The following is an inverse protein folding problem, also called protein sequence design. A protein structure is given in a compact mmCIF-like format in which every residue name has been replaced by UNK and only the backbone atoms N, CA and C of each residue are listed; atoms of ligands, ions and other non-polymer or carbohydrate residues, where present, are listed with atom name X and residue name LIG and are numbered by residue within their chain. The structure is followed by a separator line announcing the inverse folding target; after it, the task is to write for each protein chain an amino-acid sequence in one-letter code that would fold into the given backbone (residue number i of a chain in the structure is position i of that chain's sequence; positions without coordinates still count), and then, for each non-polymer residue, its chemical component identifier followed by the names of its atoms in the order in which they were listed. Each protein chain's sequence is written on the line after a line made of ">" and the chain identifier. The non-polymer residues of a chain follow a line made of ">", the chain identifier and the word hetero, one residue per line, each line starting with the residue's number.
data_IF_574144067828
#
_entry.id   IF_574144067828
#
_cell.length_a   1.000
_cell.length_b   1.000
_cell.length_c   1.000
_cell.angle_alpha   90.00
_cell.angle_beta   90.00
_cell.angle_gamma   90.00
#
_symmetry.space_group_name_H-M   'P 1'
#
loop_
_entity.id
_entity.type
_entity.pdbx_description
1 polymer ?
#
# COMPACT_ATOMS: atom_id res chain seq x y z
N UNK A 1 -23.86 0.27 -19.47
CA UNK A 1 -22.56 0.22 -19.64
C UNK A 1 -22.26 -1.12 -20.22
N UNK A 2 -21.67 -1.80 -21.24
CA UNK A 2 -21.75 -3.12 -21.64
C UNK A 2 -20.26 -3.84 -20.70
N UNK A 3 -20.78 -4.69 -19.90
CA UNK A 3 -20.24 -5.40 -18.92
C UNK A 3 -19.56 -6.84 -20.04
N UNK A 4 -18.42 -6.34 -20.03
CA UNK A 4 -18.09 -7.23 -21.33
C UNK A 4 -17.44 -8.81 -20.97
N UNK A 5 -17.56 -9.92 -21.42
CA UNK A 5 -17.56 -11.53 -21.66
C UNK A 5 -16.36 -11.50 -20.36
N UNK A 6 -16.86 -13.08 -19.31
CA UNK A 6 -15.59 -13.04 -18.78
C UNK A 6 -14.28 -13.65 -18.80
N UNK A 7 -14.18 -13.83 -20.17
CA UNK A 7 -13.16 -14.31 -20.74
C UNK A 7 -12.88 -13.24 -21.64
N UNK A 8 -11.83 -12.10 -22.22
CA UNK A 8 -11.45 -12.01 -23.19
C UNK A 8 -10.33 -12.58 -23.53
N UNK A 9 -9.48 -12.48 -25.16
CA UNK A 9 -8.62 -12.66 -25.62
C UNK A 9 -7.41 -11.47 -24.81
N UNK A 10 -6.27 -12.05 -24.65
CA UNK A 10 -4.96 -11.46 -23.89
C UNK A 10 -5.07 -10.05 -24.64
N UNK A 11 -4.90 -10.01 -26.13
CA UNK A 11 -4.71 -9.00 -26.87
C UNK A 11 -6.27 -8.09 -26.51
N UNK A 12 -7.10 -8.11 -26.61
CA UNK A 12 -8.02 -7.15 -25.91
C UNK A 12 -7.84 -6.94 -24.61
N UNK A 13 -7.88 -7.49 -23.86
CA UNK A 13 -7.10 -7.26 -22.39
C UNK A 13 -6.36 -5.94 -22.41
N UNK A 14 -4.87 -6.32 -23.20
CA UNK A 14 -3.85 -5.65 -23.58
C UNK A 14 -4.27 -4.02 -23.88
N UNK A 15 -5.35 -3.75 -25.29
CA UNK A 15 -5.97 -3.12 -25.73
C UNK A 15 -6.53 -2.45 -24.58
N UNK A 16 -7.38 -2.95 -23.37
CA UNK A 16 -7.97 -2.26 -22.50
C UNK A 16 -7.02 -1.40 -21.40
N UNK A 17 -5.87 -2.00 -21.36
CA UNK A 17 -5.00 -1.48 -20.17
C UNK A 17 -4.55 0.01 -20.93
N UNK A 18 -4.13 0.06 -22.65
CA UNK A 18 -3.67 1.03 -22.79
C UNK A 18 -4.65 2.06 -22.69
N UNK A 19 -5.87 1.67 -23.73
CA UNK A 19 -6.85 2.70 -23.19
C UNK A 19 -7.07 3.56 -22.13
N UNK A 20 -7.12 2.43 -20.70
CA UNK A 20 -7.07 2.92 -19.80
C UNK A 20 -5.85 4.15 -19.10
N UNK A 21 -4.44 3.48 -19.48
CA UNK A 21 -3.44 4.34 -19.27
C UNK A 21 -3.60 5.58 -19.80
N UNK A 22 -4.35 6.12 -21.57
CA UNK A 22 -3.89 7.08 -22.00
C UNK A 22 -4.96 7.78 -21.10
N UNK A 23 -6.48 7.12 -20.64
CA UNK A 23 -7.06 8.76 -20.14
C UNK A 23 -6.76 8.75 -18.59
N UNK A 24 -5.92 8.06 -17.88
CA UNK A 24 -5.00 8.27 -16.77
C UNK A 24 -4.48 9.43 -16.98
N UNK A 25 -3.25 9.20 -18.27
CA UNK A 25 -1.97 10.42 -18.43
C UNK A 25 -3.04 11.46 -18.80
N UNK A 26 -4.05 11.63 -19.15
CA UNK A 26 -4.90 12.84 -19.97
C UNK A 26 -5.52 13.45 -19.07
N UNK A 27 -5.96 12.76 -17.76
CA UNK A 27 -6.57 13.20 -16.82
C UNK A 27 -5.40 14.25 -15.77
N UNK A 28 -4.22 13.30 -15.56
CA UNK A 28 -3.20 14.00 -14.67
C UNK A 28 -2.52 14.87 -15.97
N UNK A 29 -2.25 14.83 -16.98
CA UNK A 29 -2.03 16.27 -17.95
C UNK A 29 -3.13 17.08 -17.56
N UNK A 30 -4.12 17.23 -17.58
CA UNK A 30 -4.80 18.88 -17.52
C UNK A 30 -5.04 18.79 -15.75
N UNK A 31 -4.92 18.17 -14.51
CA UNK A 31 -5.15 18.55 -13.39
C UNK A 31 -3.81 19.36 -13.37
N UNK A 32 -2.57 18.61 -13.94
CA UNK A 32 -1.18 19.09 -13.71
C UNK A 32 -0.74 20.75 -14.00
N UNK A 33 -1.52 20.68 -15.11
CA UNK A 33 -1.87 22.40 -15.51
C UNK A 33 -2.62 23.01 -15.04
N UNK A 34 -3.76 22.70 -13.80
CA UNK A 34 -4.08 23.42 -13.22
C UNK A 34 -3.40 23.80 -11.79
N UNK A 35 -2.84 22.22 -11.43
CA UNK A 35 -2.26 22.41 -10.12
C UNK A 35 -1.09 23.34 -10.08
N UNK A 36 -0.20 23.61 -11.48
CA UNK A 36 0.99 24.62 -11.21
C UNK A 36 0.58 25.86 -11.46
N UNK A 37 -0.39 26.23 -11.58
CA UNK A 37 -1.12 27.36 -11.59
C UNK A 37 -0.97 27.83 -9.62
N UNK A 38 -1.61 27.04 -9.07
CA UNK A 38 -2.11 27.29 -7.68
C UNK A 38 -0.65 26.56 -6.90
N UNK A 39 0.38 26.71 -7.41
CA UNK A 39 1.42 25.79 -6.88
C UNK A 39 1.78 26.77 -5.91
N UNK A 40 1.99 28.02 -5.49
CA UNK A 40 2.25 28.78 -4.75
C UNK A 40 1.42 28.70 -2.95
N UNK A 41 0.26 28.54 -3.54
CA UNK A 41 -0.85 28.52 -2.42
C UNK A 41 -0.49 26.53 -1.63
N UNK A 42 -0.57 26.18 -2.81
CA UNK A 42 -0.34 24.13 -2.64
C UNK A 42 0.65 24.15 -1.76
N UNK A 43 1.98 25.27 -1.82
CA UNK A 43 3.22 24.89 -1.44
C UNK A 43 3.36 25.26 0.18
N UNK A 44 2.52 26.44 0.36
CA UNK A 44 2.62 26.72 1.47
C UNK A 44 1.33 26.43 2.33
N UNK A 45 0.62 25.58 1.47
CA UNK A 45 0.01 24.16 2.52
C UNK A 45 0.71 23.17 2.87
N UNK A 46 1.13 22.41 1.97
CA UNK A 46 2.00 21.55 2.26
C UNK A 46 3.21 21.55 3.28
N UNK A 47 4.02 22.61 3.62
CA UNK A 47 4.97 22.67 4.50
C UNK A 47 3.98 23.80 6.12
N UNK A 48 2.65 24.29 5.92
CA UNK A 48 2.52 24.17 6.89
C UNK A 48 2.61 23.51 8.40
N UNK A 49 2.27 22.44 8.55
CA UNK A 49 2.77 21.68 9.42
C UNK A 49 3.94 21.22 10.17
N UNK A 50 5.11 21.72 9.00
CA UNK A 50 6.77 21.72 9.29
C UNK A 50 6.77 23.32 9.37
N UNK A 51 6.08 24.35 9.02
CA UNK A 51 6.64 26.17 9.37
C UNK A 51 7.44 25.98 10.35
N UNK A 52 7.40 25.79 11.55
CA UNK A 52 7.91 25.76 13.26
C UNK A 52 9.50 25.60 12.32
N UNK A 53 9.81 24.38 12.05
CA UNK A 53 11.13 24.61 11.75
C UNK A 53 11.86 25.46 10.56
N UNK A 54 10.75 26.25 10.08
CA UNK A 54 11.88 27.03 8.65
C UNK A 54 11.55 28.96 9.23
N UNK A 55 12.64 29.23 8.65
CA UNK A 55 12.66 30.68 8.30
C UNK A 55 11.53 31.00 7.65
N UNK A 56 10.72 32.16 8.44
CA UNK A 56 9.83 32.79 8.25
C UNK A 56 9.83 34.49 7.55
N UNK A 57 8.83 35.11 6.95
CA UNK A 57 9.56 36.14 6.59
C UNK A 57 9.03 37.17 7.38
N UNK A 58 8.48 38.71 6.92
CA UNK A 58 7.89 39.62 7.36
C UNK A 58 6.77 39.33 7.54
N UNK A 59 5.99 37.91 6.97
CA UNK A 59 4.16 38.11 6.57
C UNK A 59 4.00 36.80 7.24
N UNK A 60 5.16 36.21 7.48
CA UNK A 60 5.01 34.80 8.61
C UNK A 60 5.18 33.25 7.43
N UNK A 61 5.28 33.65 6.05
CA UNK A 61 5.37 33.13 5.32
C UNK A 61 6.81 32.15 4.89
N UNK A 62 6.61 30.68 5.13
CA UNK A 62 7.74 29.62 5.03
C UNK A 62 8.50 30.53 3.84
N UNK A 63 10.00 30.51 4.02
CA UNK A 63 10.32 30.99 3.00
C UNK A 63 11.73 29.53 3.09
N UNK A 64 11.64 29.21 1.69
CA UNK A 64 12.69 28.07 0.98
C UNK A 64 14.31 28.50 -0.21
N UNK A 65 14.71 28.12 0.23
CA UNK A 65 16.05 28.49 -0.47
C UNK A 65 16.19 27.82 -1.88
N UNK A 66 16.32 28.71 -3.33
CA UNK A 66 16.66 27.73 -4.16
C UNK A 66 18.12 28.28 -4.65
N UNK A 67 18.58 27.28 -5.03
CA UNK A 67 20.33 27.20 -5.37
C UNK A 67 20.54 27.52 -7.00
N UNK A 68 19.69 26.54 -7.63
CA UNK A 68 19.73 26.58 -9.18
C UNK A 68 18.85 27.19 -9.61
N UNK A 69 18.90 28.02 -11.01
CA UNK A 69 18.61 28.53 -11.62
C UNK A 69 16.69 27.72 -11.97
N UNK A 70 16.80 26.75 -12.62
CA UNK A 70 16.38 25.95 -12.80
C UNK A 70 15.23 24.98 -11.75
N UNK A 71 15.82 25.29 -10.59
CA UNK A 71 15.21 24.54 -9.14
C UNK A 71 13.53 25.30 -9.34
N UNK A 72 13.66 26.12 -8.86
CA UNK A 72 12.02 27.04 -8.85
C UNK A 72 11.18 26.14 -9.67
N UNK A 73 11.24 26.10 -11.14
CA UNK A 73 11.08 25.68 -11.90
C UNK A 73 10.64 24.01 -12.08
N UNK A 74 10.99 23.05 -11.70
CA UNK A 74 11.16 21.56 -11.17
C UNK A 74 10.44 22.00 -9.77
N UNK A 75 10.93 22.29 -9.18
CA UNK A 75 9.63 21.91 -7.73
C UNK A 75 8.49 22.69 -8.23
N UNK A 76 8.16 23.43 -8.95
CA UNK A 76 6.45 23.74 -9.28
C UNK A 76 6.06 22.74 -9.82
N UNK A 77 6.66 22.28 -10.88
CA UNK A 77 6.11 20.70 -11.94
C UNK A 77 6.20 20.07 -10.80
N UNK A 78 7.33 19.46 -9.72
CA UNK A 78 6.92 18.38 -8.83
C UNK A 78 5.57 18.56 -7.79
N UNK A 79 5.50 19.70 -7.68
CA UNK A 79 4.39 20.26 -7.01
C UNK A 79 3.27 19.82 -7.66
N UNK A 80 2.91 20.27 -8.82
CA UNK A 80 1.94 20.05 -9.64
C UNK A 80 1.75 18.55 -10.06
N UNK A 81 2.66 18.21 -10.33
CA UNK A 81 2.45 16.74 -10.75
C UNK A 81 1.99 15.63 -9.37
N UNK A 82 2.62 15.73 -8.48
CA UNK A 82 2.22 15.08 -7.13
C UNK A 82 0.64 15.86 -6.75
N UNK A 83 0.49 16.56 -6.72
CA UNK A 83 -0.93 17.36 -6.69
C UNK A 83 -1.98 16.39 -7.31
N UNK A 84 -1.62 16.86 -8.51
CA UNK A 84 -2.07 16.06 -9.70
C UNK A 84 -2.39 14.69 -9.30
N UNK A 85 -1.70 13.86 -8.67
CA UNK A 85 -1.97 11.94 -8.47
C UNK A 85 -2.67 12.07 -7.40
N UNK A 86 -2.70 13.12 -6.12
CA UNK A 86 -3.58 13.18 -4.99
C UNK A 86 -5.39 13.18 -5.02
N UNK A 87 -5.34 14.47 -6.34
CA UNK A 87 -6.24 14.72 -6.82
C UNK A 87 -7.34 14.04 -7.55
N UNK A 88 -6.45 13.26 -8.75
CA UNK A 88 -6.42 12.71 -9.52
C UNK A 88 -7.18 10.86 -8.97
N UNK A 89 -6.77 10.76 -7.26
CA UNK A 89 -6.51 9.24 -6.92
C UNK A 89 -7.85 8.79 -7.04
N UNK A 90 -9.42 9.34 -6.75
CA UNK A 90 -10.21 8.03 -7.27
C UNK A 90 -10.23 8.42 -8.87
N UNK A 91 -9.84 8.72 -9.36
CA UNK A 91 -9.86 8.36 -10.95
C UNK A 91 -8.85 7.31 -11.32
N UNK A 92 -7.51 7.19 -10.54
CA UNK A 92 -6.73 6.46 -10.66
C UNK A 92 -6.94 4.88 -9.69
N UNK A 93 -7.69 5.09 -9.46
CA UNK A 93 -8.13 3.73 -8.33
C UNK A 93 -8.91 3.44 -9.10
N UNK A 94 -9.99 3.90 -9.79
CA UNK A 94 -11.45 3.61 -10.28
C UNK A 94 -10.84 2.53 -11.74
N UNK A 95 -9.91 3.47 -12.74
CA UNK A 95 -9.05 2.85 -13.82
C UNK A 95 -8.17 1.52 -12.95
N UNK A 96 -7.68 1.28 -12.11
CA UNK A 96 -7.22 0.31 -11.62
C UNK A 96 -7.99 -0.43 -11.35
N UNK A 97 -9.03 -0.43 -10.36
CA UNK A 97 -9.94 -1.73 -10.16
C UNK A 97 -10.84 -2.25 -11.02
N UNK A 98 -11.11 -1.39 -11.93
CA UNK A 98 -11.89 -1.46 -13.11
C UNK A 98 -11.24 -2.33 -13.90
N UNK A 99 -9.85 -2.44 -14.30
CA UNK A 99 -8.74 -3.35 -15.21
C UNK A 99 -8.93 -4.83 -14.54
N UNK A 100 -9.15 -4.90 -12.82
CA UNK A 100 -9.23 -6.02 -12.71
C UNK A 100 -10.58 -6.73 -12.26
N UNK A 101 -11.74 -5.89 -12.60
CA UNK A 101 -13.26 -6.23 -13.17
C UNK A 101 -13.44 -7.34 -13.91
N UNK A 102 -12.95 -7.90 -15.12
CA UNK A 102 -13.33 -9.04 -15.96
C UNK A 102 -12.48 -10.08 -15.46
N UNK A 103 -11.51 -10.29 -14.88
CA UNK A 103 -10.79 -11.31 -14.00
C UNK A 103 -11.80 -12.34 -12.98
N UNK A 104 -13.03 -10.89 -11.83
CA UNK A 104 -13.69 -11.12 -11.03
C UNK A 104 -14.81 -12.28 -11.57
N UNK A 105 -15.26 -12.71 -10.70
CA UNK A 105 -16.30 -13.71 -10.60
C UNK A 105 -17.82 -13.15 -10.51
N UNK A 106 -19.09 -13.40 -11.18
CA UNK A 106 -19.88 -12.67 -11.11
C UNK A 106 -20.52 -12.33 -9.50
N UNK A 107 -20.59 -13.15 -9.00
CA UNK A 107 -20.59 -13.04 -6.83
C UNK A 107 -19.39 -12.20 -6.73
N UNK A 108 -18.68 -11.68 -6.93
CA UNK A 108 -17.12 -10.71 -6.48
C UNK A 108 -17.73 -9.68 -7.12
N UNK A 109 -18.19 -9.01 -8.53
CA UNK A 109 -18.40 -8.04 -8.25
C UNK A 109 -19.89 -6.87 -7.77
N UNK A 110 -20.25 -7.17 -6.97
CA UNK A 110 -20.54 -6.90 -5.87
C UNK A 110 -20.14 -5.56 -5.18
N UNK A 111 -19.17 -6.75 -5.14
CA UNK A 111 -18.05 -5.57 -4.24
C UNK A 111 -17.28 -4.48 -4.78
N UNK A 112 -17.09 -4.56 -6.28
CA UNK A 112 -16.30 -3.15 -6.69
C UNK A 112 -16.41 -1.81 -6.17
N UNK A 113 -18.19 -1.45 -6.26
CA UNK A 113 -17.93 -0.27 -5.69
C UNK A 113 -18.12 -0.02 -4.29
N UNK A 114 -18.24 -0.85 -3.28
CA UNK A 114 -17.60 -0.67 -2.09
C UNK A 114 -15.80 -0.61 -1.57
N UNK A 115 -15.40 -1.68 -2.59
CA UNK A 115 -14.07 -1.14 -2.89
C UNK A 115 -13.28 -0.05 -2.95
N UNK A 116 -13.95 0.30 -4.05
CA UNK A 116 -13.47 1.91 -4.49
C UNK A 116 -14.10 3.19 -3.40
N UNK A 117 -15.09 3.09 -3.28
CA UNK A 117 -14.92 4.02 -2.05
C UNK A 117 -13.96 3.39 -1.12
N UNK A 118 -13.99 2.40 -0.43
CA UNK A 118 -13.13 1.99 0.70
C UNK A 118 -11.60 2.61 -0.12
N UNK A 119 -10.91 1.90 -0.82
CA UNK A 119 -9.84 2.76 -1.32
C UNK A 119 -9.47 4.30 -1.89
N UNK A 120 -10.60 5.09 -2.47
CA UNK A 120 -10.39 6.59 -1.94
C UNK A 120 -10.33 6.97 -0.49
N UNK A 121 -10.84 6.12 0.53
CA UNK A 121 -10.96 6.63 1.43
C UNK A 121 -10.18 6.55 2.47
N UNK A 122 -9.18 5.02 1.97
CA UNK A 122 -8.11 4.96 3.30
C UNK A 122 -7.35 5.81 1.98
N UNK A 123 -6.99 5.98 0.96
CA UNK A 123 -5.97 6.59 0.24
C UNK A 123 -6.10 7.82 1.03
N UNK A 124 -6.74 8.80 1.13
CA UNK A 124 -7.06 10.24 1.62
C UNK A 124 -6.72 10.19 3.05
N UNK A 125 -7.56 9.14 3.97
CA UNK A 125 -7.15 9.12 5.23
C UNK A 125 -5.56 9.12 5.44
N UNK A 126 -4.87 7.72 4.68
CA UNK A 126 -3.48 7.70 4.79
C UNK A 126 -2.44 9.29 4.51
N UNK A 127 -2.75 9.57 3.57
CA UNK A 127 -2.38 11.29 3.29
C UNK A 127 -2.86 12.45 4.50
N UNK A 128 -3.82 12.52 4.59
CA UNK A 128 -4.44 13.83 6.17
C UNK A 128 -3.80 12.72 7.37
N UNK A 129 -3.74 11.76 7.50
CA UNK A 129 -2.84 11.17 8.72
C UNK A 129 -1.63 11.09 8.73
N UNK A 130 -0.88 11.25 7.38
CA UNK A 130 0.62 11.50 7.83
C UNK A 130 0.58 13.20 7.62
N UNK A 131 -0.04 13.89 6.97
CA UNK A 131 -0.27 15.13 7.02
C UNK A 131 -0.53 15.61 8.67
N UNK A 132 -1.19 15.44 9.41
CA UNK A 132 -1.66 15.77 10.36
C UNK A 132 -1.07 15.53 11.79
N UNK A 133 -0.18 13.94 11.34
CA UNK A 133 0.22 13.27 12.57
C UNK A 133 1.96 12.72 12.64
N UNK A 134 2.38 12.46 11.40
CA UNK A 134 3.88 12.22 10.96
C UNK A 134 4.66 13.18 10.74
N UNK A 135 4.04 14.11 9.51
CA UNK A 135 5.53 15.05 9.13
C UNK A 135 6.00 16.20 10.76
N UNK A 136 4.95 16.56 11.70
CA UNK A 136 5.70 16.76 12.93
C UNK A 136 6.60 16.64 13.18
N UNK A 137 6.65 15.08 13.71
CA UNK A 137 8.21 14.52 14.51
C UNK A 137 8.88 14.11 13.78
N UNK A 138 8.53 14.00 12.26
CA UNK A 138 9.34 13.63 11.75
C UNK A 138 10.66 14.60 11.34
N UNK A 139 9.62 15.74 11.14
CA UNK A 139 10.63 17.22 10.47
C UNK A 139 11.66 17.63 12.09
N UNK A 140 10.82 17.57 13.44
CA UNK A 140 11.04 17.69 14.36
C UNK A 140 12.82 16.96 14.52
N UNK A 141 12.92 15.74 14.45
CA UNK A 141 13.73 14.43 14.62
C UNK A 141 14.71 15.40 13.85
N UNK A 142 14.61 15.19 12.62
CA UNK A 142 15.66 15.43 11.35
C UNK A 142 16.11 16.86 11.75
N UNK A 143 15.49 17.88 11.80
CA UNK A 143 16.17 19.53 12.72
C UNK A 143 17.09 19.14 14.04
N UNK A 144 16.77 18.29 14.80
CA UNK A 144 16.83 18.30 15.91
C UNK A 144 18.50 17.82 15.88
N UNK A 145 19.09 16.89 14.80
CA UNK A 145 19.89 16.10 14.13
C UNK A 145 21.15 17.61 13.72
N UNK A 146 20.82 18.61 13.17
CA UNK A 146 21.76 19.17 13.21
C UNK A 146 22.37 20.76 14.47
N UNK A 147 21.48 20.42 15.46
CA UNK A 147 21.21 21.19 16.81
C UNK A 147 23.04 20.84 17.09
N UNK A 148 23.72 22.44 18.11
CA UNK A 148 24.86 22.20 18.16
C UNK A 148 25.97 22.04 17.28
N UNK A 149 26.09 21.65 16.11
CA UNK A 149 26.93 22.62 15.35
C UNK A 149 26.89 22.74 13.63
N UNK A 150 25.58 22.90 13.09
CA UNK A 150 24.73 23.48 12.09
C UNK A 150 23.88 24.05 12.08
N UNK A 151 23.83 25.02 11.42
CA UNK A 151 22.33 25.54 10.86
C UNK A 151 21.66 24.94 9.55
N UNK A 152 19.93 24.55 9.86
CA UNK A 152 19.43 24.26 8.93
C UNK A 152 19.09 25.52 7.91
N UNK A 153 19.56 24.93 6.76
CA UNK A 153 19.25 26.01 5.61
C UNK A 153 17.48 25.51 4.40
N UNK A 154 16.42 25.03 4.99
CA UNK A 154 15.75 24.67 3.91
C UNK A 154 15.85 25.07 2.87
N UNK A 155 15.68 23.65 1.53
CA UNK A 155 16.25 23.42 0.77
C UNK A 155 14.75 23.29 0.07
N UNK A 156 13.82 23.97 -1.07
CA UNK A 156 13.00 23.54 -1.42
C UNK A 156 12.97 22.63 -2.22
N UNK A 157 13.91 21.76 -3.07
CA UNK A 157 13.84 20.80 -3.74
C UNK A 157 13.57 19.85 -2.58
N UNK A 158 14.41 19.68 -1.37
CA UNK A 158 14.34 18.68 -0.87
C UNK A 158 13.51 18.60 0.07
N UNK A 159 12.71 19.94 0.56
CA UNK A 159 11.96 19.40 1.71
C UNK A 159 10.83 19.47 1.07
N UNK A 160 10.04 19.84 0.04
CA UNK A 160 9.15 19.26 -1.11
C UNK A 160 9.47 18.10 -1.01
N UNK A 161 10.06 17.31 -1.62
CA UNK A 161 10.44 16.17 -1.69
C UNK A 161 10.36 15.33 -0.64
N UNK A 162 10.68 15.27 0.32
CA UNK A 162 10.65 14.67 1.50
C UNK A 162 9.11 14.11 1.54
N UNK A 163 8.02 15.81 1.87
CA UNK A 163 6.99 16.02 2.26
C UNK A 163 6.21 15.18 1.38
N UNK A 164 5.84 15.13 0.34
CA UNK A 164 5.49 14.85 -0.75
C UNK A 164 5.44 13.31 -0.94
N UNK A 165 6.76 12.91 -0.78
CA UNK A 165 6.84 11.22 -0.36
C UNK A 165 6.52 10.69 0.42
N UNK A 166 6.31 11.27 1.86
CA UNK A 166 6.12 10.79 3.24
C UNK A 166 4.39 10.42 2.55
N UNK A 167 3.43 11.67 2.24
CA UNK A 167 2.45 11.89 1.91
C UNK A 167 1.64 10.87 1.49
N UNK A 168 2.35 10.70 -0.18
CA UNK A 168 1.89 9.41 -1.04
C UNK A 168 2.09 7.97 -0.44
N UNK A 169 3.37 8.23 0.18
CA UNK A 169 4.04 6.79 0.82
C UNK A 169 2.94 6.18 1.74
N UNK A 170 2.41 6.96 2.58
CA UNK A 170 1.46 6.96 4.09
C UNK A 170 0.16 6.68 2.91
N UNK A 171 -0.45 7.59 2.51
CA UNK A 171 -1.80 6.81 1.57
C UNK A 171 -1.59 5.60 0.68
N UNK A 172 -0.64 5.00 -0.02
CA UNK A 172 -0.78 3.83 -0.18
C UNK A 172 -0.15 2.26 0.62
N UNK A 173 0.26 2.68 1.64
CA UNK A 173 0.63 1.70 2.76
C UNK A 173 -0.45 1.81 3.70
N UNK A 174 -1.52 2.90 3.37
CA UNK A 174 -2.93 2.52 4.21
C UNK A 174 -3.89 1.74 3.00
N UNK A 175 -3.68 1.44 2.20
CA UNK A 175 -3.89 0.69 1.08
C UNK A 175 -4.09 -1.01 1.78
N UNK A 176 -2.81 -1.23 2.58
CA UNK A 176 -2.61 -2.04 2.69
C UNK A 176 -4.15 -3.54 3.60
N UNK A 177 -5.08 -2.90 4.32
CA UNK A 177 -6.16 -3.23 4.73
C UNK A 177 -7.24 -4.18 3.70
N UNK A 178 -7.23 -3.17 2.59
CA UNK A 178 -7.82 -4.03 1.50
C UNK A 178 -6.71 -4.73 0.70
N UNK A 179 -6.04 -4.46 0.75
CA UNK A 179 -4.99 -5.51 -0.15
C UNK A 179 -5.37 -6.77 0.83
N UNK A 180 -5.05 -7.20 2.30
CA UNK A 180 -5.02 -8.37 3.02
C UNK A 180 -6.79 -8.73 2.81
N UNK A 181 -7.41 -8.05 3.08
CA UNK A 181 -8.88 -8.30 2.63
C UNK A 181 -9.37 -9.04 1.78
N UNK A 182 -8.98 -8.71 0.22
CA UNK A 182 -8.99 -9.44 -1.03
C UNK A 182 -8.26 -10.62 -1.04
N UNK A 183 -7.02 -10.59 -0.41
CA UNK A 183 -6.28 -12.04 -0.44
C UNK A 183 -6.94 -13.12 0.31
N UNK A 184 -7.72 -12.16 1.42
CA UNK A 184 -8.99 -13.60 1.89
C UNK A 184 -10.11 -13.91 1.55
N UNK A 185 -10.47 -12.83 0.63
CA UNK A 185 -11.58 -13.12 0.37
C UNK A 185 -11.53 -14.03 -1.23
N UNK A 186 -10.50 -13.70 -1.95
CA UNK A 186 -10.22 -14.43 -2.63
C UNK A 186 -9.91 -15.67 -2.67
N UNK A 187 -9.42 -16.03 -1.46
CA UNK A 187 -8.68 -17.61 -1.06
C UNK A 187 -7.43 -17.62 -1.41
N UNK A 188 -6.36 -16.42 -1.88
CA UNK A 188 -5.11 -16.45 -2.57
C UNK A 188 -4.13 -17.12 -1.12
N UNK A 189 -4.47 -16.34 0.03
CA UNK A 189 -3.73 -16.45 1.14
C UNK A 189 -4.94 -16.82 2.17
N UNK A 190 -4.83 -18.16 2.70
CA UNK A 190 -6.16 -18.29 3.94
C UNK A 190 -5.60 -17.48 5.41
N UNK A 191 -6.86 -16.64 6.03
CA UNK A 191 -6.64 -15.75 7.01
C UNK A 191 -5.97 -16.87 8.13
N UNK A 192 -5.77 -18.10 8.25
CA UNK A 192 -5.34 -18.86 9.54
C UNK A 192 -3.64 -18.57 9.02
N UNK A 193 -3.23 -18.75 7.56
CA UNK A 193 -1.87 -18.58 7.13
C UNK A 193 -1.39 -17.12 7.17
N UNK A 194 -1.86 -16.09 6.96
CA UNK A 194 -1.81 -14.57 7.44
C UNK A 194 -1.26 -14.51 8.64
N UNK A 195 -2.53 -14.83 9.73
CA UNK A 195 -2.22 -14.85 11.11
C UNK A 195 -0.72 -16.08 11.78
N UNK A 196 -0.89 -16.94 11.18
CA UNK A 196 0.35 -17.74 11.64
C UNK A 196 1.68 -17.22 11.14
N UNK A 197 1.40 -16.83 10.02
CA UNK A 197 3.29 -15.91 9.50
C UNK A 197 3.02 -14.42 9.74
N UNK A 198 2.64 -14.70 10.79
CA UNK A 198 2.56 -12.71 11.36
C UNK A 198 3.92 -12.30 11.11
N UNK A 199 5.36 -12.99 11.93
CA UNK A 199 6.56 -12.46 11.84
C UNK A 199 7.68 -12.08 10.52
N UNK A 200 6.75 -12.79 9.48
CA UNK A 200 7.25 -12.64 7.88
C UNK A 200 6.43 -11.78 7.91
N UNK A 201 5.37 -11.06 7.67
CA UNK A 201 4.63 -10.28 7.29
C UNK A 201 5.19 -8.92 7.96
N UNK A 202 5.56 -8.61 9.37
CA UNK A 202 6.18 -7.77 10.26
C UNK A 202 7.53 -7.42 9.74
N UNK A 203 8.75 -8.16 9.02
CA UNK A 203 9.53 -8.32 8.48
C UNK A 203 9.42 -7.76 7.35
N UNK A 204 8.81 -8.39 6.30
CA UNK A 204 8.11 -7.54 5.19
C UNK A 204 7.84 -6.17 5.19
N UNK A 205 6.87 -5.64 6.09
CA UNK A 205 6.53 -4.38 6.85
C UNK A 205 7.29 -3.80 6.92
N UNK A 206 8.67 -4.06 7.70
CA UNK A 206 9.95 -3.01 8.02
C UNK A 206 10.67 -2.85 6.90
N UNK A 207 11.04 -4.15 5.95
CA UNK A 207 11.78 -3.83 4.75
C UNK A 207 11.08 -2.61 3.94
N UNK A 208 9.59 -3.20 3.62
CA UNK A 208 8.52 -1.62 2.81
C UNK A 208 8.58 -0.74 3.21
N UNK A 209 8.74 -0.35 4.69
CA UNK A 209 8.58 0.55 5.35
C UNK A 209 9.90 1.38 5.29
N UNK A 210 11.11 0.40 5.35
CA UNK A 210 12.30 1.63 4.93
C UNK A 210 12.60 1.81 3.41
N UNK A 211 11.90 1.28 2.51
CA UNK A 211 12.31 1.34 1.15
C UNK A 211 11.32 2.65 1.04
N UNK A 212 9.99 2.88 1.48
CA UNK A 212 9.06 3.99 1.28
C UNK A 212 9.22 5.04 1.77
N UNK A 213 10.14 5.14 3.32
CA UNK A 213 10.71 7.02 3.94
C UNK A 213 11.69 6.93 2.94
N UNK A 214 11.47 8.32 2.77
CA UNK A 214 12.75 9.05 1.78
C UNK A 214 13.87 9.16 2.36
N UNK A 215 13.97 9.19 3.47
CA UNK A 215 15.18 9.53 4.69
C UNK A 215 15.46 8.51 5.09
N UNK A 216 16.79 8.47 6.02
CA UNK A 216 17.56 7.55 6.06
C UNK A 216 17.17 7.33 7.78
N UNK A 217 16.28 8.38 8.29
CA UNK A 217 15.87 8.03 9.55
C UNK A 217 15.20 6.81 10.40
N UNK A 218 15.77 6.51 11.19
CA UNK A 218 15.15 5.31 12.07
C UNK A 218 13.62 5.90 12.41
N UNK A 219 13.79 6.94 13.33
CA UNK A 219 11.97 7.40 13.81
C UNK A 219 11.29 6.65 12.51
N UNK A 220 11.35 7.94 11.25
CA UNK A 220 10.68 8.57 10.27
C UNK A 220 10.10 6.55 9.71
N UNK A 221 11.50 6.25 9.69
CA UNK A 221 11.15 4.31 9.15
C UNK A 221 9.93 3.39 10.25
N UNK A 222 10.47 4.01 11.83
CA UNK A 222 9.83 3.02 12.93
C UNK A 222 8.43 3.62 12.80
N UNK A 223 7.89 4.87 13.17
CA UNK A 223 6.46 5.86 12.64
C UNK A 223 5.77 5.18 11.87
N UNK A 224 6.64 4.64 10.49
CA UNK A 224 5.87 3.98 9.12
C UNK A 224 5.64 2.77 9.40
N UNK A 225 6.22 2.11 10.09
CA UNK A 225 6.58 0.73 10.45
C UNK A 225 4.96 0.53 11.92
N UNK A 226 5.13 1.41 12.39
CA UNK A 226 3.68 1.05 13.45
C UNK A 226 2.68 1.62 12.93
N UNK A 227 2.37 2.52 12.05
CA UNK A 227 1.13 2.41 10.93
C UNK A 227 1.08 1.13 10.51
N UNK A 228 1.76 1.08 9.74
CA UNK A 228 1.34 -0.24 8.89
C UNK A 228 1.10 -1.78 9.79
N UNK A 229 1.92 -1.93 10.39
CA UNK A 229 1.57 -3.26 11.64
C UNK A 229 -0.01 -2.28 12.19
N UNK A 230 -0.36 -1.56 12.45
CA UNK A 230 -1.49 -1.21 13.14
C UNK A 230 -2.95 -0.96 12.00
N UNK A 231 -2.71 -0.82 11.13
CA UNK A 231 -3.38 -0.82 9.49
C UNK A 231 -3.42 -2.31 9.43
N UNK A 232 -2.08 -3.34 9.47
CA UNK A 232 -2.28 -5.08 9.33
C UNK A 232 -3.14 -5.46 9.75
N UNK A 233 -3.14 -5.08 11.38
CA UNK A 233 -3.83 -5.74 12.25
C UNK A 233 -5.25 -5.69 12.44
N UNK A 234 -5.54 -4.28 11.96
CA UNK A 234 -6.88 -3.85 11.53
C UNK A 234 -7.56 -4.71 10.22
N UNK A 235 -6.63 -4.39 9.21
CA UNK A 235 -7.51 -5.69 8.31
C UNK A 235 -7.95 -6.79 8.78
N UNK A 236 -6.87 -7.31 9.27
CA UNK A 236 -7.21 -8.98 10.07
C UNK A 236 -8.11 -9.01 10.69
N UNK A 237 -8.75 -7.83 11.82
CA UNK A 237 -9.99 -7.79 12.91
C UNK A 237 -11.15 -7.37 11.49
N UNK A 238 -11.09 -6.77 10.57
CA UNK A 238 -12.26 -6.33 9.63
C UNK A 238 -12.38 -7.60 8.82
N UNK A 239 -11.19 -8.66 8.38
CA UNK A 239 -11.55 -9.51 7.84
C UNK A 239 -11.93 -10.97 8.37
N UNK A 240 -11.93 -10.75 9.67
CA UNK A 240 -12.31 -11.44 11.01
C UNK A 240 -13.73 -11.34 10.85
N UNK A 241 -14.39 -10.57 11.31
CA UNK A 241 -15.68 -10.01 11.55
C UNK A 241 -16.49 -10.16 10.11
N UNK A 242 -16.03 -9.59 8.96
CA UNK A 242 -16.77 -9.71 7.78
C UNK A 242 -16.97 -10.99 7.33
N UNK A 243 -16.24 -11.73 7.26
CA UNK A 243 -15.65 -13.23 6.65
C UNK A 243 -15.57 -14.55 7.65
N UNK A 244 -16.43 -14.40 9.00
CA UNK A 244 -15.96 -15.40 9.94
C UNK A 244 -16.67 -16.58 9.27
N UNK A 245 -18.16 -16.58 8.84
CA UNK A 245 -18.15 -17.95 8.00
C UNK A 245 -17.48 -18.42 7.28
N UNK A 246 -16.74 -17.90 6.15
CA UNK A 246 -15.73 -18.41 5.33
C UNK A 246 -14.68 -18.86 6.00
N UNK A 247 -13.88 -18.15 7.27
CA UNK A 247 -12.89 -18.40 7.88
C UNK A 247 -13.17 -19.68 8.36
N UNK A 248 -14.11 -20.04 9.46
CA UNK A 248 -14.41 -21.27 10.00
C UNK A 248 -14.77 -22.34 8.93
N UNK A 249 -15.51 -22.21 7.64
CA UNK A 249 -15.46 -23.24 6.90
C UNK A 249 -13.52 -23.30 6.04
N UNK A 250 -12.80 -22.36 5.90
CA UNK A 250 -11.74 -22.81 5.33
C UNK A 250 -10.62 -23.21 6.73
N UNK A 251 -10.79 -23.27 8.01
CA UNK A 251 -10.64 -23.93 9.16
C UNK A 251 -10.88 -25.79 9.31
N UNK A 252 -12.08 -25.73 9.03
CA UNK A 252 -13.15 -27.06 9.26
C UNK A 252 -12.11 -27.74 7.76
N UNK A 253 -12.31 -27.28 6.68
CA UNK A 253 -11.86 -27.78 5.37
C UNK A 253 -9.99 -28.39 5.63
N UNK A 254 -9.37 -27.55 6.27
CA UNK A 254 -7.84 -27.56 6.95
C UNK A 254 -7.70 -28.88 7.87
N UNK A 255 -8.64 -28.77 8.85
CA UNK A 255 -8.73 -30.05 9.95
C UNK A 255 -9.17 -31.33 9.33
N UNK A 256 -9.88 -31.22 8.42
CA UNK A 256 -10.43 -32.40 7.48
C UNK A 256 -9.26 -33.23 6.57
N UNK A 257 -8.78 -32.15 5.66
CA UNK A 257 -6.85 -32.30 4.91
C UNK A 257 -6.71 -32.96 5.81
N UNK A 258 -5.69 -32.32 6.96
CA UNK A 258 -5.02 -32.65 7.74
C UNK A 258 -4.94 -34.28 8.37
N UNK A 259 -6.42 -34.70 8.87
CA UNK A 259 -6.36 -35.59 9.09
C UNK A 259 -6.88 -37.02 7.99
N UNK A 260 -7.00 -36.29 6.94
CA UNK A 260 -7.23 -37.63 5.41
C UNK A 260 -5.76 -38.08 5.69
N UNK A 261 -4.67 -36.98 5.83
CA UNK A 261 -3.01 -36.67 5.47
C UNK A 261 -2.76 -37.58 6.42
N UNK A 262 -3.06 -37.73 7.63
CA UNK A 262 -2.61 -38.16 8.61
C UNK A 262 -2.94 -40.25 8.44
N UNK A 263 -4.38 -40.47 8.10
CA UNK A 263 -4.72 -41.55 8.00
C UNK A 263 -4.28 -42.07 7.00
N UNK A 264 -4.02 -41.18 5.84
CA UNK A 264 -3.03 -41.83 4.93
C UNK A 264 -1.58 -42.58 5.07
N UNK A 265 -0.55 -41.29 5.94
CA UNK A 265 0.21 -41.57 6.32
C UNK A 265 0.41 -43.04 7.64
N UNK A 266 -0.23 -43.10 7.86
CA UNK A 266 -0.60 -44.59 8.92
C UNK A 266 -0.80 -45.47 8.43
N UNK A 267 -1.82 -45.39 7.06
CA UNK A 267 -2.27 -47.00 6.07
C UNK A 267 -0.68 -46.77 5.01
N UNK A 268 0.21 -46.14 4.91
CA UNK A 268 1.00 -46.34 3.70
C UNK A 268 2.36 -46.90 4.77
N UNK A 269 2.56 -46.50 6.81
CA UNK A 269 3.26 -47.20 6.95
C UNK A 269 2.96 -48.43 7.66
N UNK A 270 1.77 -48.83 7.70
CA UNK A 270 1.14 -50.45 7.78
C UNK A 270 1.66 -51.24 6.30
N UNK A 271 1.44 -50.58 5.10
CA UNK A 271 1.41 -51.39 3.73
C UNK A 271 3.20 -51.47 3.95
N UNK A 272 4.42 -50.52 4.02
CA UNK A 272 5.64 -50.54 3.88
C UNK A 272 6.05 -51.64 5.08
N UNK A 273 5.44 -51.90 6.24
CA UNK A 273 5.82 -52.88 7.38
C UNK A 273 5.38 -54.57 6.65
N UNK A 274 4.15 -54.83 5.91
CA UNK A 274 3.58 -55.75 5.89
C UNK A 274 4.60 -56.24 4.43
N UNK A 275 5.06 -55.43 3.37
CA UNK A 275 5.98 -55.49 2.51
C UNK A 275 7.10 -56.71 2.79
N UNK A 276 7.45 -55.05 4.19
CA UNK A 276 8.95 -55.45 4.73
C UNK A 276 8.89 -56.99 5.31
N UNK A 277 8.04 -57.57 5.96
CA UNK A 277 8.02 -58.84 6.61
C UNK A 277 7.76 -59.94 5.37
N UNK A 278 6.82 -59.70 4.35
CA UNK A 278 6.79 -60.44 3.18
C UNK A 278 7.90 -60.76 2.68
N UNK A 279 8.98 -59.81 2.36
CA UNK A 279 10.55 -59.52 1.77
C UNK A 279 11.45 -60.59 2.94
N UNK A 280 11.00 -60.36 4.14
CA UNK A 280 11.43 -61.35 4.99
C UNK A 280 11.92 -62.67 4.61
N UNK A 281 10.84 -62.79 4.70
CA UNK A 281 9.92 -64.54 4.55
C UNK A 281 10.34 -65.09 3.48
N UNK A 282 10.69 -64.11 2.16
CA UNK A 282 11.28 -64.44 0.97
C UNK A 282 12.63 -64.87 0.95
N UNK A 283 13.84 -63.85 1.67
CA UNK A 283 15.04 -64.21 1.78
C UNK A 283 15.23 -65.26 2.75
N UNK A 284 13.92 -65.86 3.49
CA UNK A 284 14.15 -66.78 4.56
C UNK A 284 14.31 -68.24 4.39
N UNK A 285 13.77 -68.58 3.28
CA UNK A 285 13.91 -70.09 2.23
C UNK A 285 14.83 -70.08 1.33
#
# INVERSE_FOLDING_TARGET
>A
MPIGPARMPLLDHLGELRMRFVRILVCLAVAMCIFYLATPTIAQFLLAPVAEYMPTDSNGQVMLNVFGAFDAFSVRFYIAFWSAIVACSPVLIWQLLAFFLPALKPKERKWFLPTFFAACGLFLFGTVFCYLIILDPAFNWLTDQASGFATVMPQADKWIDIIIKFEVGFGLAFELPLVVFYLTIFEVIPYATLRRSWRYVYVGLLVVSAFVTPDASPVTMFLMFAAMIGMYEASLAVARIALGGKIKRQKAEAEQAAREDAEWEEEWARIKEERARQAAEEDGE
#
